data_IF_098413650852
#
_entry.id   IF_098413650852
#
_cell.length_a   1.000
_cell.length_b   1.000
_cell.length_c   1.000
_cell.angle_alpha   90.00
_cell.angle_beta   90.00
_cell.angle_gamma   90.00
#
_symmetry.space_group_name_H-M   'P 1'
#
loop_
_entity.id
_entity.type
_entity.pdbx_description
1 polymer ?
#
# COMPACT_ATOMS: atom_id res chain seq x y z
N UNK A 1 -14.29 -7.89 -6.42
CA UNK A 1 -14.20 -8.52 -7.74
C UNK A 1 -14.65 -10.17 -8.33
N UNK A 2 -15.29 -10.34 -9.11
CA UNK A 2 -15.81 -11.56 -9.93
C UNK A 2 -14.31 -12.14 -10.57
N UNK A 3 -13.76 -13.19 -10.26
CA UNK A 3 -12.54 -13.31 -11.04
C UNK A 3 -13.05 -14.34 -12.19
N UNK A 4 -13.25 -13.79 -13.01
CA UNK A 4 -12.69 -14.28 -14.41
C UNK A 4 -12.60 -13.42 -15.77
N UNK A 5 -11.75 -13.57 -16.29
CA UNK A 5 -11.56 -12.83 -17.83
C UNK A 5 -11.14 -11.37 -17.49
N UNK A 6 -10.03 -11.08 -18.00
CA UNK A 6 -9.61 -10.05 -19.36
C UNK A 6 -9.54 -9.06 -17.92
N UNK A 7 -7.35 -9.22 -17.95
CA UNK A 7 -6.90 -7.91 -17.41
C UNK A 7 -6.76 -6.59 -18.39
N UNK A 8 -7.88 -5.97 -17.90
CA UNK A 8 -7.95 -4.57 -18.27
C UNK A 8 -6.84 -4.06 -17.16
N UNK A 9 -5.77 -3.85 -17.93
CA UNK A 9 -4.89 -2.71 -17.45
C UNK A 9 -5.68 -1.00 -17.61
N UNK A 10 -5.77 -0.94 -16.32
CA UNK A 10 -6.27 0.81 -16.33
C UNK A 10 -4.88 1.57 -16.60
N UNK A 11 -4.88 2.06 -17.93
CA UNK A 11 -4.04 2.31 -18.37
C UNK A 11 -3.87 3.99 -18.48
N UNK A 12 -5.06 4.10 -18.41
CA UNK A 12 -5.69 5.53 -18.94
C UNK A 12 -6.38 6.72 -17.84
N UNK A 13 -5.46 6.92 -16.45
CA UNK A 13 -6.29 7.37 -15.64
C UNK A 13 -4.73 8.17 -14.68
N UNK A 14 -4.43 9.24 -15.17
CA UNK A 14 -3.26 10.20 -14.48
C UNK A 14 -3.72 10.15 -12.65
N UNK A 15 -3.28 8.94 -12.12
CA UNK A 15 -3.04 9.16 -10.71
C UNK A 15 -3.29 10.76 -10.38
N UNK A 16 -3.38 11.59 -10.08
CA UNK A 16 -4.14 12.81 -9.67
C UNK A 16 -4.78 12.86 -8.47
N UNK A 17 -3.99 13.36 -7.23
CA UNK A 17 -4.81 13.13 -5.32
C UNK A 17 -5.98 13.36 -5.52
N UNK A 18 -6.94 12.14 -5.09
CA UNK A 18 -8.14 11.98 -4.97
C UNK A 18 -9.44 11.24 -5.70
N UNK A 19 -8.91 10.66 -6.63
CA UNK A 19 -9.82 9.64 -7.38
C UNK A 19 -10.45 8.62 -6.31
N UNK A 20 -11.47 8.74 -6.80
CA UNK A 20 -12.60 7.21 -6.56
C UNK A 20 -12.97 6.92 -7.67
N UNK A 21 -12.91 5.77 -7.89
CA UNK A 21 -14.20 5.19 -8.94
C UNK A 21 -15.31 4.05 -8.39
N UNK A 22 -16.64 4.11 -9.00
CA UNK A 22 -17.04 3.02 -8.30
C UNK A 22 -16.70 2.05 -7.68
N UNK A 23 -15.60 1.26 -8.18
CA UNK A 23 -14.70 0.01 -8.06
C UNK A 23 -13.92 0.38 -6.90
N UNK A 24 -13.49 1.76 -6.47
CA UNK A 24 -12.77 1.82 -5.36
C UNK A 24 -13.45 2.95 -4.20
N UNK A 25 -14.95 2.50 -4.42
CA UNK A 25 -15.74 3.36 -3.17
C UNK A 25 -15.37 3.07 -1.58
N UNK A 26 -14.88 3.81 -1.01
CA UNK A 26 -14.74 3.44 0.14
C UNK A 26 -12.99 3.39 0.44
N UNK A 27 -12.51 3.21 -0.56
CA UNK A 27 -10.36 3.08 -0.61
C UNK A 27 -10.34 4.12 -1.15
N UNK A 28 -9.30 4.39 0.25
CA UNK A 28 -8.45 5.78 -0.46
C UNK A 28 -7.10 5.53 -0.03
N UNK A 29 -6.98 5.17 -1.55
CA UNK A 29 -5.04 4.76 -1.43
C UNK A 29 -4.69 6.71 -1.66
N UNK A 30 -3.81 6.26 -0.53
CA UNK A 30 -2.78 7.82 -0.99
C UNK A 30 -1.24 7.32 -1.07
N UNK A 31 -0.98 7.78 -1.99
CA UNK A 31 0.53 7.54 -2.73
C UNK A 31 1.22 8.95 -1.95
N UNK A 32 2.01 8.85 -0.77
CA UNK A 32 2.77 9.65 -0.90
C UNK A 32 4.12 9.63 -1.29
N UNK A 33 4.15 10.39 -2.23
CA UNK A 33 5.48 10.56 -2.81
C UNK A 33 6.62 11.20 -1.65
N UNK A 34 7.52 10.26 -1.01
CA UNK A 34 8.21 10.70 -0.24
C UNK A 34 9.90 11.33 -1.44
N UNK A 35 9.75 12.90 -1.68
CA UNK A 35 10.62 13.39 -2.24
C UNK A 35 12.04 12.58 -1.68
N UNK A 36 13.35 11.94 -2.36
CA UNK A 36 14.01 11.17 -1.66
C UNK A 36 15.10 11.57 -0.29
N UNK A 37 15.00 10.23 0.41
CA UNK A 37 15.79 10.72 1.41
C UNK A 37 16.88 9.32 1.74
N UNK A 38 17.36 8.81 2.38
CA UNK A 38 18.10 7.39 2.67
C UNK A 38 17.61 6.65 3.37
N UNK A 39 17.60 5.07 2.74
CA UNK A 39 16.89 4.09 3.38
C UNK A 39 17.79 3.49 4.60
N UNK A 40 18.01 3.95 5.70
CA UNK A 40 18.73 3.76 6.05
C UNK A 40 18.29 2.25 6.80
N UNK A 41 17.74 1.53 6.43
CA UNK A 41 17.64 -0.24 6.10
C UNK A 41 18.03 -0.69 5.51
N UNK A 42 18.27 0.02 4.41
CA UNK A 42 19.30 -0.37 3.42
C UNK A 42 20.66 -0.15 3.12
N UNK A 43 20.68 1.05 3.51
CA UNK A 43 22.14 1.97 3.66
C UNK A 43 23.20 1.10 4.40
N UNK A 44 24.45 0.56 4.22
CA UNK A 44 25.25 -0.24 5.40
C UNK A 44 26.65 -0.60 4.79
N UNK A 45 27.59 -0.44 5.54
CA UNK A 45 28.56 -1.35 5.13
C UNK A 45 28.91 -2.71 4.78
N UNK A 46 29.68 -2.66 3.84
CA UNK A 46 30.43 -4.17 3.68
C UNK A 46 31.21 -4.35 3.68
N UNK A 47 32.14 -5.72 3.98
CA UNK A 47 33.31 -6.49 4.40
C UNK A 47 33.33 -7.38 3.39
N UNK A 48 34.18 -7.86 2.75
CA UNK A 48 34.67 -9.10 2.28
C UNK A 48 33.84 -9.90 2.13
N UNK A 49 32.53 -9.60 1.53
CA UNK A 49 31.57 -10.55 1.27
C UNK A 49 30.47 -11.38 2.43
N UNK A 50 30.74 -10.32 3.57
CA UNK A 50 29.72 -10.91 4.71
C UNK A 50 28.68 -9.48 4.69
N UNK A 51 27.75 -9.46 4.95
CA UNK A 51 26.51 -8.62 4.80
C UNK A 51 26.75 -7.93 6.34
N UNK A 52 26.99 -7.11 6.75
CA UNK A 52 26.90 -6.48 8.11
C UNK A 52 25.94 -5.18 8.09
N UNK A 53 24.93 -5.16 8.58
CA UNK A 53 24.12 -4.14 8.98
C UNK A 53 24.60 -3.52 10.09
N UNK A 54 25.22 -2.70 10.15
CA UNK A 54 25.27 -1.54 11.40
C UNK A 54 25.23 -0.38 10.86
N UNK A 55 24.12 0.50 10.67
CA UNK A 55 24.08 2.00 10.47
C UNK A 55 24.55 2.52 11.46
N UNK A 56 25.70 3.10 10.99
CA UNK A 56 26.34 4.26 11.58
C UNK A 56 25.69 5.66 10.90
N UNK A 57 24.93 5.96 10.12
CA UNK A 57 24.78 6.70 8.76
C UNK A 57 23.32 7.47 9.78
N UNK A 58 24.07 8.80 10.19
CA UNK A 58 22.84 9.81 10.59
C UNK A 58 22.61 10.73 9.13
N UNK A 59 21.14 10.59 8.52
CA UNK A 59 20.66 11.39 7.26
C UNK A 59 20.44 12.64 8.09
N UNK A 60 21.21 13.92 7.65
CA UNK A 60 20.56 15.21 7.92
C UNK A 60 20.09 15.84 7.20
N UNK A 61 18.99 16.43 7.28
CA UNK A 61 18.18 17.76 5.99
C UNK A 61 19.64 18.97 6.05
N UNK A 62 20.18 18.75 4.86
CA UNK A 62 21.07 20.03 5.36
C UNK A 62 20.32 21.56 5.11
N UNK A 63 20.91 22.92 5.95
CA UNK A 63 20.61 24.40 5.93
C UNK A 63 20.73 24.48 4.15
N UNK A 64 19.33 24.53 3.97
CA UNK A 64 19.10 25.13 2.32
C UNK A 64 18.01 24.64 1.36
N UNK A 65 18.03 24.78 0.14
CA UNK A 65 16.80 23.52 -0.37
C UNK A 65 17.79 22.69 -1.18
N UNK A 66 16.99 21.83 -0.50
CA UNK A 66 17.39 20.55 -0.70
C UNK A 66 16.76 19.96 -2.17
N UNK A 67 17.46 19.78 -3.21
CA UNK A 67 17.44 18.84 -4.58
C UNK A 67 17.01 17.56 -4.32
N UNK A 68 16.14 16.97 -4.96
CA UNK A 68 15.29 15.52 -4.73
C UNK A 68 16.48 14.60 -5.58
N UNK A 69 17.70 13.59 -5.27
CA UNK A 69 18.40 13.25 -5.41
C UNK A 69 18.23 11.58 -5.29
N UNK A 70 17.66 10.94 -6.15
CA UNK A 70 17.49 9.76 -6.10
C UNK A 70 18.37 8.45 -6.32
N UNK A 71 19.51 9.01 -6.54
CA UNK A 71 20.96 7.50 -6.87
C UNK A 71 21.14 7.01 -5.82
N UNK A 72 21.49 6.38 -5.71
CA UNK A 72 22.63 5.35 -5.15
C UNK A 72 23.95 5.79 -5.12
N UNK A 73 25.13 5.60 -4.10
CA UNK A 73 26.16 5.72 -3.75
C UNK A 73 26.87 4.38 -2.95
N UNK A 74 28.39 4.28 -3.45
CA UNK A 74 28.99 3.57 -2.50
C UNK A 74 30.21 4.43 -2.75
N UNK A 75 30.73 4.69 -1.13
CA UNK A 75 32.29 4.92 -0.50
C UNK A 75 32.83 3.49 -0.97
N UNK A 76 33.89 3.59 -1.37
CA UNK A 76 34.69 2.52 -1.32
C UNK A 76 36.19 2.96 -0.92
N UNK A 77 36.64 2.29 0.62
CA UNK A 77 37.59 3.03 1.55
C UNK A 77 39.06 2.59 1.12
N UNK A 78 39.75 3.15 1.28
CA UNK A 78 41.53 3.02 1.69
C UNK A 78 41.66 2.42 2.67
N UNK A 79 42.93 2.17 3.21
CA UNK A 79 43.13 1.81 4.73
C UNK A 79 43.44 3.43 5.54
N UNK A 80 42.72 3.33 6.63
CA UNK A 80 42.71 4.71 7.35
C UNK A 80 43.88 5.14 7.73
N UNK A 81 44.96 4.30 7.69
CA UNK A 81 46.40 4.44 8.27
C UNK A 81 47.13 6.03 8.00
N UNK A 82 47.31 6.76 8.89
CA UNK A 82 47.99 8.16 8.78
C UNK A 82 49.44 8.03 9.17
N UNK A 83 50.45 9.33 8.45
CA UNK A 83 51.48 9.43 8.81
C UNK A 83 51.84 10.47 10.29
N UNK A 84 53.20 10.21 10.52
CA UNK A 84 53.51 11.43 11.84
C UNK A 84 52.13 12.55 12.09
N UNK A 85 52.69 12.99 10.60
CA UNK A 85 51.50 14.54 10.89
C UNK A 85 50.12 14.24 10.95
N UNK A 86 49.46 13.01 10.80
CA UNK A 86 48.00 12.94 10.88
C UNK A 86 47.30 12.86 9.10
N UNK A 87 48.28 13.37 8.44
CA UNK A 87 47.68 13.07 7.07
C UNK A 87 47.57 11.28 6.71
N UNK A 88 46.74 10.97 5.63
CA UNK A 88 46.67 9.93 5.50
C UNK A 88 47.18 8.95 4.75
N UNK A 89 47.88 8.12 5.08
CA UNK A 89 48.85 6.98 3.96
C UNK A 89 48.62 6.71 2.51
N UNK A 90 47.23 6.71 2.65
CA UNK A 90 46.57 5.82 1.29
C UNK A 90 45.51 6.91 1.08
N UNK A 91 45.58 8.04 0.77
CA UNK A 91 44.00 9.09 0.28
C UNK A 91 43.87 8.36 -0.70
N UNK A 92 42.18 8.36 -0.64
CA UNK A 92 41.27 8.02 -1.77
C UNK A 92 40.69 9.14 -2.95
N UNK A 93 40.78 10.50 -2.22
CA UNK A 93 40.18 11.75 -3.49
C UNK A 93 40.61 12.99 -2.25
N UNK A 94 40.66 14.01 -3.29
CA UNK A 94 40.57 14.94 -2.92
C UNK A 94 39.76 15.90 -3.25
N UNK A 95 38.46 16.56 -2.16
CA UNK A 95 37.68 16.94 -2.67
C UNK A 95 37.14 18.61 -2.10
N UNK A 96 36.48 19.55 -2.40
CA UNK A 96 35.62 20.64 -1.79
C UNK A 96 35.08 20.32 -0.68
N UNK A 97 35.74 21.04 0.33
CA UNK A 97 34.48 21.68 1.74
C UNK A 97 33.54 22.83 0.58
N UNK A 98 32.27 23.16 1.50
CA UNK A 98 31.07 24.02 1.48
C UNK A 98 31.63 25.52 1.34
N UNK A 99 33.19 25.62 1.94
CA UNK A 99 33.87 26.70 2.50
C UNK A 99 34.80 26.83 1.09
N UNK A 100 35.17 26.12 -0.15
CA UNK A 100 35.64 25.98 -1.14
C UNK A 100 37.01 25.72 -0.92
N UNK A 101 37.48 24.74 0.41
CA UNK A 101 39.06 24.57 0.71
C UNK A 101 38.99 23.44 0.25
N UNK A 102 39.99 22.50 -0.11
CA UNK A 102 40.39 21.54 0.01
C UNK A 102 40.26 20.20 1.40
N UNK A 103 39.81 19.80 1.12
CA UNK A 103 39.75 18.19 2.19
C UNK A 103 40.15 16.99 1.26
N UNK A 104 41.24 16.03 2.25
CA UNK A 104 41.77 14.91 1.69
C UNK A 104 40.77 14.09 2.39
N UNK A 105 40.31 13.17 1.74
CA UNK A 105 39.12 11.85 2.14
C UNK A 105 40.13 10.49 2.21
N UNK A 106 39.76 9.55 2.51
CA UNK A 106 40.43 8.09 2.66
C UNK A 106 39.67 7.51 1.55
N UNK A 107 38.97 7.67 1.20
CA UNK A 107 37.56 6.93 0.05
C UNK A 107 37.45 7.80 -0.88
N UNK A 108 37.00 6.78 -2.29
CA UNK A 108 36.38 7.19 -3.76
C UNK A 108 34.98 7.12 -3.38
N UNK A 109 33.88 8.29 -3.85
CA UNK A 109 32.56 7.54 -3.73
C UNK A 109 31.93 7.55 -5.25
N UNK A 110 31.26 6.47 -5.62
CA UNK A 110 30.73 6.44 -6.68
C UNK A 110 29.23 7.10 -6.73
N UNK A 111 28.51 6.97 -7.97
CA UNK A 111 27.33 7.04 -8.18
C UNK A 111 26.81 6.32 -8.47
N UNK A 112 26.05 4.91 -8.49
CA UNK A 112 25.72 4.02 -8.63
C UNK A 112 24.68 3.94 -9.60
N UNK A 113 24.11 4.71 -10.00
CA UNK A 113 23.28 5.16 -11.46
C UNK A 113 23.74 5.48 -12.73
N UNK A 114 24.87 6.35 -12.64
CA UNK A 114 25.69 6.59 -13.65
C UNK A 114 26.86 5.60 -13.65
N UNK A 115 27.32 4.96 -12.62
CA UNK A 115 28.70 4.27 -12.26
C UNK A 115 29.54 4.89 -12.68
N UNK A 116 29.99 5.82 -12.53
CA UNK A 116 30.92 7.03 -12.03
C UNK A 116 31.63 7.69 -11.16
N UNK A 117 32.62 8.18 -10.80
CA UNK A 117 33.00 9.65 -9.87
C UNK A 117 31.63 10.24 -9.61
N UNK A 118 31.25 10.42 -8.09
CA UNK A 118 30.21 11.43 -7.78
C UNK A 118 30.81 12.59 -7.32
N UNK A 119 29.79 14.06 -7.98
CA UNK A 119 30.04 15.11 -7.28
C UNK A 119 29.53 15.21 -5.99
N UNK A 120 30.35 15.65 -4.63
CA UNK A 120 29.87 15.57 -3.56
C UNK A 120 31.11 16.93 -2.70
N UNK A 121 30.53 17.21 -1.38
CA UNK A 121 30.95 18.19 -0.67
C UNK A 121 31.16 17.46 0.48
N UNK A 122 32.39 18.25 1.30
CA UNK A 122 32.43 18.12 2.98
C UNK A 122 32.53 19.09 3.89
N UNK A 123 31.56 18.76 4.96
CA UNK A 123 30.96 19.75 5.28
C UNK A 123 31.48 19.03 6.86
N UNK A 124 33.21 19.97 7.52
CA UNK A 124 33.27 20.07 8.53
C UNK A 124 32.61 20.77 9.52
N UNK A 125 31.78 20.19 10.37
CA UNK A 125 30.56 20.08 11.12
C UNK A 125 31.43 19.88 12.71
N UNK A 126 32.73 19.00 12.99
CA UNK A 126 33.07 18.58 13.69
C UNK A 126 33.66 19.55 14.29
N UNK A 127 33.88 20.16 15.41
CA UNK A 127 34.52 21.66 16.33
C UNK A 127 35.80 21.25 16.92
N UNK A 128 36.20 20.19 17.05
CA UNK A 128 37.73 19.51 16.88
C UNK A 128 38.09 19.22 15.73
N UNK A 129 38.14 18.97 15.06
CA UNK A 129 38.88 18.52 13.63
C UNK A 129 38.48 19.37 12.39
N UNK A 130 37.29 20.41 12.61
CA UNK A 130 37.02 21.14 11.43
C UNK A 130 38.77 22.15 10.66
N UNK A 131 39.04 22.13 9.25
CA UNK A 131 39.79 23.22 8.90
C UNK A 131 41.02 22.27 8.98
N UNK A 132 41.45 21.23 9.30
CA UNK A 132 42.47 20.41 9.48
C UNK A 132 43.18 19.47 8.33
N UNK A 133 42.16 20.28 6.86
CA UNK A 133 42.49 19.42 5.62
C UNK A 133 42.21 18.21 5.65
N UNK A 134 41.66 17.42 6.44
CA UNK A 134 41.42 16.24 6.26
C UNK A 134 39.49 15.67 6.60
N UNK A 135 38.95 15.02 5.78
CA UNK A 135 37.40 14.14 6.63
C UNK A 135 37.85 13.50 7.79
N UNK A 136 36.87 13.56 8.63
CA UNK A 136 37.67 12.97 10.13
C UNK A 136 35.45 12.84 10.62
N UNK A 137 35.84 11.29 11.03
CA UNK A 137 34.46 10.70 11.52
C UNK A 137 33.46 11.76 11.99
N UNK A 138 32.68 11.70 11.90
CA UNK A 138 31.19 12.69 12.45
C UNK A 138 31.49 13.99 11.35
N UNK A 139 32.05 14.33 10.45
CA UNK A 139 31.66 15.30 9.37
C UNK A 139 31.00 14.74 8.24
N UNK A 140 30.25 15.83 7.78
CA UNK A 140 28.98 15.68 7.12
C UNK A 140 29.52 15.20 5.31
N UNK A 141 29.18 14.16 4.94
CA UNK A 141 29.39 14.23 3.19
C UNK A 141 27.95 14.39 2.96
N UNK A 142 28.40 15.34 1.83
CA UNK A 142 27.25 15.93 1.04
C UNK A 142 27.19 15.39 -0.18
N UNK A 143 26.36 14.62 -0.57
CA UNK A 143 25.82 14.31 -1.90
C UNK A 143 24.82 14.76 -2.75
N UNK A 144 25.21 14.94 -4.09
CA UNK A 144 24.83 16.15 -4.84
C UNK A 144 24.83 15.00 -6.00
N UNK A 145 23.64 15.37 -6.93
CA UNK A 145 23.10 15.42 -7.93
C UNK A 145 23.84 14.91 -9.22
N UNK A 146 24.37 14.28 -9.75
CA UNK A 146 25.62 13.94 -10.78
C UNK A 146 25.07 15.56 -11.85
N UNK A 147 26.68 16.10 -12.08
CA UNK A 147 26.44 17.36 -13.13
C UNK A 147 25.98 18.34 -12.29
N UNK A 148 25.90 19.21 -10.99
CA UNK A 148 24.95 20.09 -10.31
C UNK A 148 25.52 21.09 -10.87
N UNK A 149 23.98 21.95 -10.73
CA UNK A 149 24.53 23.40 -11.54
C UNK A 149 24.99 24.65 -10.62
N UNK A 150 25.20 24.23 -9.16
CA UNK A 150 25.73 25.85 -8.03
C UNK A 150 25.93 24.75 -7.44
N UNK A 151 25.49 24.93 -6.04
CA UNK A 151 25.56 24.43 -4.64
C UNK A 151 24.59 23.45 -4.29
N UNK A 152 23.63 22.44 -5.41
CA UNK A 152 22.55 21.93 -4.85
C UNK A 152 23.16 21.01 -3.94
N UNK A 153 22.44 20.63 -3.16
CA UNK A 153 22.92 19.78 -1.99
C UNK A 153 21.47 18.81 -2.29
N UNK A 154 21.60 17.32 -1.94
CA UNK A 154 20.40 16.39 -2.20
C UNK A 154 20.43 15.92 -0.27
N UNK A 155 21.69 15.58 0.22
CA UNK A 155 21.67 14.55 1.40
C UNK A 155 22.89 14.61 2.10
N UNK A 156 22.68 15.05 3.42
CA UNK A 156 23.82 14.83 4.44
C UNK A 156 24.11 13.81 4.47
N UNK A 157 25.04 13.19 4.82
CA UNK A 157 25.53 11.62 5.30
C UNK A 157 26.58 11.80 6.80
N UNK A 158 26.77 11.65 7.79
CA UNK A 158 27.49 11.55 8.33
C UNK A 158 28.08 9.80 9.17
N UNK A 159 29.44 9.39 9.27
CA UNK A 159 29.79 8.43 9.42
C UNK A 159 30.28 8.51 10.89
N UNK A 160 29.64 7.45 11.72
CA UNK A 160 30.14 7.14 13.20
C UNK A 160 31.16 6.43 12.79
N UNK A 161 32.26 6.71 13.71
CA UNK A 161 33.30 5.88 13.83
C UNK A 161 33.32 4.20 14.28
N UNK A 162 33.52 3.15 13.69
CA UNK A 162 32.93 1.79 14.30
C UNK A 162 34.02 1.63 15.52
N UNK A 163 33.24 1.15 16.97
CA UNK A 163 34.22 1.11 17.91
C UNK A 163 34.54 -0.25 18.06
N UNK A 164 34.34 -1.19 16.94
CA UNK A 164 35.34 -2.55 17.34
C UNK A 164 35.51 -3.14 15.82
N UNK A 165 35.99 -2.06 15.02
CA UNK A 165 36.11 -2.35 13.65
C UNK A 165 37.61 -1.76 13.07
N UNK A 166 38.27 -2.51 12.24
CA UNK A 166 38.99 -1.91 11.16
C UNK A 166 38.69 -1.34 10.08
N UNK A 167 38.69 -0.19 9.50
CA UNK A 167 38.02 -0.30 8.33
C UNK A 167 39.34 -0.38 7.55
N UNK A 168 39.36 -1.28 6.33
CA UNK A 168 40.30 -1.61 5.14
C UNK A 168 40.66 -1.54 4.05
N UNK A 169 41.31 -1.50 3.27
CA UNK A 169 41.09 -1.65 2.08
C UNK A 169 40.68 -2.34 1.12
N UNK A 170 38.84 -1.85 -0.03
CA UNK A 170 38.00 -2.32 -0.23
C UNK A 170 36.79 -2.67 0.54
N UNK A 171 36.53 -2.16 1.40
CA UNK A 171 35.65 -2.00 2.57
C UNK A 171 35.01 -1.37 1.68
N UNK A 172 33.62 -1.15 1.73
CA UNK A 172 32.29 -0.26 1.22
C UNK A 172 31.22 0.16 1.98
N UNK A 173 30.92 1.71 1.94
CA UNK A 173 29.79 1.62 2.92
C UNK A 173 28.73 2.05 1.17
N UNK A 174 27.63 1.54 1.47
CA UNK A 174 26.66 2.08 0.17
C UNK A 174 25.64 2.98 0.62
N UNK A 175 25.08 3.81 0.10
CA UNK A 175 24.08 4.83 0.75
C UNK A 175 23.40 4.60 -0.20
N UNK A 176 21.77 3.84 0.09
CA UNK A 176 20.60 3.76 -0.88
C UNK A 176 19.94 4.62 -0.44
N UNK A 177 19.30 5.46 -1.37
CA UNK A 177 18.19 6.20 -1.50
C UNK A 177 16.50 5.59 -1.80
N UNK A 178 15.36 6.26 -0.96
CA UNK A 178 14.38 5.86 -1.50
C UNK A 178 13.88 6.49 -3.20
N UNK A 179 13.64 5.76 -3.71
CA UNK A 179 13.47 6.33 -5.16
C UNK A 179 11.88 6.71 -5.35
N UNK A 180 11.73 8.27 -5.44
CA UNK A 180 10.92 8.66 -5.71
C UNK A 180 9.55 7.82 -6.48
N UNK A 181 8.21 8.18 -6.89
CA UNK A 181 7.60 7.59 -7.55
C UNK A 181 7.45 8.03 -9.08
N UNK A 182 7.75 7.30 -9.79
CA UNK A 182 7.59 7.66 -11.28
C UNK A 182 6.38 7.85 -12.10
N UNK A 183 5.87 8.31 -13.25
CA UNK A 183 5.16 8.20 -14.09
C UNK A 183 5.16 6.88 -14.71
N UNK A 184 6.50 6.08 -14.53
CA UNK A 184 7.49 4.62 -15.43
C UNK A 184 6.76 3.64 -14.95
N UNK A 185 6.38 4.09 -13.72
CA UNK A 185 6.08 2.75 -11.99
C UNK A 185 4.93 2.09 -12.41
N UNK A 186 5.04 0.93 -12.43
CA UNK A 186 3.72 -0.18 -12.35
C UNK A 186 3.64 -0.87 -10.93
N UNK A 187 2.39 -0.59 -10.72
CA UNK A 187 1.86 -1.22 -8.97
C UNK A 187 0.93 -1.86 -9.38
N UNK A 188 1.71 -2.99 -8.43
CA UNK A 188 0.27 -4.34 -8.35
C UNK A 188 -0.28 -4.36 -7.22
N UNK A 189 -1.68 -4.02 -7.02
CA UNK A 189 -2.49 -4.11 -5.84
C UNK A 189 -2.83 -5.57 -6.00
N UNK A 190 -2.33 -6.76 -4.95
CA UNK A 190 -2.46 -7.65 -4.29
C UNK A 190 -3.85 -7.79 -3.34
N UNK A 191 -4.93 -7.87 -3.54
CA UNK A 191 -5.51 -8.11 -2.73
C UNK A 191 -4.99 -9.23 -1.28
N UNK A 192 -4.54 -9.00 -0.48
CA UNK A 192 -4.51 -9.89 0.60
C UNK A 192 -5.47 -10.59 1.16
N UNK A 193 -5.95 -12.22 0.91
CA UNK A 193 -6.61 -12.76 1.27
C UNK A 193 -6.99 -13.08 2.95
N UNK A 194 -5.84 -12.85 3.43
CA UNK A 194 -5.87 -12.85 4.35
C UNK A 194 -6.41 -11.73 5.55
N UNK A 195 -6.69 -10.56 4.61
CA UNK A 195 -7.60 -9.29 5.00
C UNK A 195 -8.38 -9.19 4.49
N UNK A 196 -9.20 -9.87 3.27
CA UNK A 196 -10.31 -9.97 3.22
C UNK A 196 -11.01 -10.70 4.19
N UNK A 197 -11.68 -9.47 4.91
CA UNK A 197 -12.47 -10.15 6.12
C UNK A 197 -13.30 -11.12 5.04
N UNK A 198 -13.86 -12.22 5.67
CA UNK A 198 -14.63 -13.20 5.51
C UNK A 198 -15.61 -12.06 5.94
N UNK A 199 -16.44 -12.00 4.79
CA UNK A 199 -17.78 -11.56 4.86
C UNK A 199 -18.09 -12.48 6.06
N UNK A 200 -18.42 -12.51 7.35
CA UNK A 200 -18.74 -13.32 7.85
C UNK A 200 -20.49 -13.74 7.76
N UNK A 201 -21.07 -14.77 6.90
CA UNK A 201 -22.17 -15.18 6.14
C UNK A 201 -23.42 -14.85 7.34
N UNK A 202 -23.36 -12.91 7.47
CA UNK A 202 -24.30 -12.68 8.21
C UNK A 202 -25.66 -13.20 8.51
N UNK A 203 -25.68 -14.61 9.21
CA UNK A 203 -26.60 -15.45 9.45
C UNK A 203 -28.03 -14.90 9.63
N UNK A 204 -28.73 -14.64 9.47
CA UNK A 204 -30.09 -13.43 9.96
C UNK A 204 -30.05 -14.25 11.21
N UNK A 205 -30.05 -12.81 12.15
CA UNK A 205 -30.80 -12.81 13.32
C UNK A 205 -32.57 -13.15 13.64
N UNK A 206 -33.36 -13.30 12.44
CA UNK A 206 -34.54 -12.89 12.83
C UNK A 206 -35.13 -13.60 11.07
N UNK A 207 -35.68 -13.58 11.16
CA UNK A 207 -37.36 -14.24 10.16
C UNK A 207 -37.63 -12.85 9.39
N UNK A 208 -37.63 -12.58 8.57
CA UNK A 208 -37.93 -11.22 7.98
C UNK A 208 -38.38 -11.47 5.97
N UNK A 209 -39.29 -10.83 5.83
CA UNK A 209 -39.80 -10.43 4.36
C UNK A 209 -39.87 -9.43 4.00
N UNK A 210 -39.24 -8.88 3.75
CA UNK A 210 -38.75 -7.33 2.59
C UNK A 210 -39.78 -6.81 1.51
N UNK A 211 -40.22 -5.35 1.60
CA UNK A 211 -40.89 -4.65 0.50
C UNK A 211 -40.67 -5.39 -0.71
N UNK A 212 -41.23 -6.13 -1.67
CA UNK A 212 -40.64 -6.37 -3.32
C UNK A 212 -40.09 -4.79 -3.49
N UNK A 213 -38.86 -5.17 -4.60
CA UNK A 213 -38.22 -3.58 -5.14
C UNK A 213 -38.06 -3.92 -6.70
N UNK A 214 -38.60 -3.24 -7.74
CA UNK A 214 -39.52 -2.45 -7.59
C UNK A 214 -40.87 -2.23 -6.89
N UNK A 215 -41.59 -1.18 -6.27
CA UNK A 215 -43.22 -1.72 -5.75
C UNK A 215 -43.35 -0.22 -5.57
N UNK A 216 -44.29 0.22 -6.68
CA UNK A 216 -45.11 -0.43 -8.13
C UNK A 216 -44.11 -1.12 -9.04
N UNK A 217 -44.56 -2.37 -9.14
CA UNK A 217 -43.67 -2.93 -10.57
C UNK A 217 -44.36 -3.43 -11.72
N UNK A 218 -43.41 -3.22 -12.66
CA UNK A 218 -43.94 -3.93 -13.82
C UNK A 218 -42.95 -4.48 -14.81
N UNK A 219 -43.01 -5.64 -15.13
CA UNK A 219 -43.78 -6.93 -15.13
C UNK A 219 -43.27 -7.84 -13.81
N UNK A 220 -41.69 -7.16 -13.89
CA UNK A 220 -41.02 -8.36 -12.51
C UNK A 220 -40.45 -7.43 -11.47
N UNK A 221 -40.66 -7.78 -10.42
CA UNK A 221 -39.80 -7.96 -9.22
C UNK A 221 -39.08 -8.70 -8.02
N UNK A 222 -38.49 -8.17 -7.72
CA UNK A 222 -37.66 -8.93 -6.55
C UNK A 222 -37.97 -8.85 -5.15
N UNK A 223 -38.29 -9.97 -4.58
CA UNK A 223 -38.49 -10.18 -3.09
C UNK A 223 -37.27 -10.54 -2.44
N UNK A 224 -37.29 -9.80 -1.24
CA UNK A 224 -35.96 -10.68 -0.63
C UNK A 224 -36.56 -10.85 0.89
N UNK A 225 -35.93 -12.10 1.25
CA UNK A 225 -36.43 -12.63 2.48
C UNK A 225 -34.87 -13.07 3.21
N UNK A 226 -35.30 -13.27 4.47
CA UNK A 226 -33.94 -13.89 5.80
C UNK A 226 -34.81 -15.30 6.43
N UNK A 227 -34.00 -16.30 5.99
CA UNK A 227 -34.52 -17.71 8.12
C UNK A 227 -33.25 -17.57 8.76
N UNK A 228 -33.76 -17.43 9.92
CA UNK A 228 -32.81 -17.43 10.85
C UNK A 228 -32.54 -18.95 11.30
N UNK A 229 -31.34 -18.77 11.96
CA UNK A 229 -30.86 -20.41 12.60
C UNK A 229 -32.09 -20.84 13.44
N UNK A 230 -32.90 -21.70 13.67
CA UNK A 230 -33.75 -22.05 14.50
C UNK A 230 -32.78 -23.39 15.30
N UNK A 231 -32.35 -22.48 16.66
CA UNK A 231 -32.25 -23.72 17.64
C UNK A 231 -33.43 -24.50 18.13
N UNK A 232 -33.01 -25.84 17.63
CA UNK A 232 -33.66 -27.27 18.50
C UNK A 232 -32.79 -28.08 19.34
N UNK A 233 -33.49 -28.61 20.03
CA UNK A 233 -32.64 -29.29 21.67
C UNK A 233 -31.82 -30.23 21.15
N UNK A 234 -31.91 -30.35 19.32
CA UNK A 234 -31.27 -31.63 18.78
C UNK A 234 -30.75 -31.48 17.34
N UNK A 235 -29.39 -30.73 16.98
CA UNK A 235 -28.46 -30.42 16.24
C UNK A 235 -28.82 -28.79 15.55
N UNK A 236 -27.67 -27.86 15.53
CA UNK A 236 -27.60 -26.53 14.85
C UNK A 236 -27.42 -26.47 13.77
N UNK A 237 -27.99 -27.15 12.83
CA UNK A 237 -28.55 -26.60 11.27
C UNK A 237 -29.58 -27.71 10.85
N UNK A 238 -30.59 -27.11 10.89
CA UNK A 238 -31.67 -27.52 10.00
C UNK A 238 -32.47 -26.87 8.79
N UNK A 239 -32.35 -27.31 7.56
CA UNK A 239 -33.05 -26.97 6.61
C UNK A 239 -33.97 -26.91 7.13
N UNK A 240 -35.46 -25.71 6.96
CA UNK A 240 -36.73 -25.46 6.94
C UNK A 240 -37.74 -25.60 5.50
N UNK A 241 -38.43 -26.33 5.81
CA UNK A 241 -39.28 -25.69 4.91
C UNK A 241 -39.67 -24.56 4.85
N UNK A 242 -39.46 -23.66 3.06
CA UNK A 242 -39.86 -22.44 3.62
C UNK A 242 -41.39 -22.53 1.95
N UNK A 243 -41.92 -21.66 2.13
CA UNK A 243 -43.15 -21.37 0.74
C UNK A 243 -42.98 -19.89 0.78
N UNK A 244 -43.05 -19.37 -0.38
CA UNK A 244 -43.43 -18.28 -0.53
C UNK A 244 -44.55 -18.41 -2.05
N UNK A 245 -45.14 -17.64 -1.74
CA UNK A 245 -46.47 -17.79 -2.40
C UNK A 245 -47.61 -16.39 -2.88
N UNK A 246 -48.09 -15.85 -4.02
CA UNK A 246 -48.58 -15.06 -4.21
C UNK A 246 -50.32 -15.27 -4.49
N UNK A 247 -50.94 -14.19 -3.70
CA UNK A 247 -52.13 -14.28 -3.82
C UNK A 247 -52.69 -13.02 -4.43
N UNK A 248 -53.69 -13.01 -4.99
CA UNK A 248 -54.95 -11.88 -5.33
C UNK A 248 -55.74 -11.29 -3.99
N UNK A 249 -56.29 -10.02 -4.21
CA UNK A 249 -57.19 -9.57 -3.21
C UNK A 249 -58.01 -10.44 -2.69
N UNK A 250 -58.36 -11.42 -3.62
CA UNK A 250 -60.11 -12.53 -2.50
C UNK A 250 -59.20 -13.64 -2.18
N UNK A 251 -57.76 -13.57 -2.32
CA UNK A 251 -56.99 -14.51 -1.34
C UNK A 251 -56.86 -15.85 -2.29
N UNK A 252 -57.24 -15.70 -3.65
CA UNK A 252 -57.05 -17.29 -4.35
C UNK A 252 -54.76 -17.03 -5.02
N UNK A 253 -54.89 -18.29 -4.64
CA UNK A 253 -53.69 -18.42 -4.78
C UNK A 253 -53.24 -18.10 -6.33
N UNK A 254 -51.98 -17.38 -6.87
CA UNK A 254 -52.17 -17.01 -8.19
C UNK A 254 -50.64 -17.43 -8.75
N UNK A 255 -49.68 -17.31 -7.85
CA UNK A 255 -48.08 -18.08 -8.37
C UNK A 255 -47.60 -18.80 -6.43
N UNK A 256 -46.89 -19.75 -6.96
CA UNK A 256 -45.87 -20.52 -6.10
C UNK A 256 -44.38 -20.04 -6.32
N UNK A 257 -43.99 -18.81 -5.71
CA UNK A 257 -42.02 -18.61 -6.27
C UNK A 257 -41.18 -19.54 -5.39
N UNK A 258 -41.78 -20.00 -4.02
CA UNK A 258 -40.85 -21.02 -3.90
C UNK A 258 -41.66 -22.01 -2.86
N UNK A 259 -41.31 -23.06 -2.61
CA UNK A 259 -41.40 -24.31 -2.17
C UNK A 259 -40.74 -25.72 -1.86
N UNK A 260 -39.81 -25.33 -1.07
CA UNK A 260 -38.11 -26.06 -0.88
C UNK A 260 -37.81 -26.40 0.95
N UNK A 261 -36.81 -26.69 0.65
CA UNK A 261 -35.66 -26.52 2.27
C UNK A 261 -35.19 -26.03 1.87
N UNK A 262 -34.24 -24.83 2.72
CA UNK A 262 -33.40 -23.74 2.68
C UNK A 262 -33.04 -23.74 3.81
N UNK A 263 -31.66 -23.43 4.18
CA UNK A 263 -30.79 -23.20 4.76
C UNK A 263 -31.22 -22.03 5.86
N UNK A 264 -30.43 -21.59 6.96
CA UNK A 264 -30.33 -20.33 7.33
C UNK A 264 -29.41 -19.21 6.48
N UNK A 265 -29.83 -18.08 6.33
CA UNK A 265 -29.42 -17.61 5.17
C UNK A 265 -30.49 -15.95 4.76
N UNK A 266 -29.73 -15.58 3.87
CA UNK A 266 -30.75 -14.68 2.89
C UNK A 266 -30.92 -14.79 1.49
N UNK A 267 -32.35 -14.51 1.28
CA UNK A 267 -32.80 -15.39 -0.39
C UNK A 267 -33.21 -14.33 -0.97
N UNK A 268 -33.42 -14.24 -2.58
CA UNK A 268 -33.84 -13.54 -3.10
C UNK A 268 -34.63 -13.98 -4.47
N UNK A 269 -35.57 -13.40 -4.57
CA UNK A 269 -36.68 -14.32 -5.45
C UNK A 269 -36.81 -13.47 -6.38
N UNK A 270 -37.08 -13.54 -8.09
CA UNK A 270 -37.40 -12.94 -9.19
C UNK A 270 -39.00 -13.33 -9.13
N UNK A 271 -39.79 -12.37 -9.24
CA UNK A 271 -41.27 -12.66 -9.85
C UNK A 271 -41.37 -11.94 -10.66
N UNK A 272 -42.17 -12.53 -11.75
CA UNK A 272 -42.62 -12.08 -13.34
C UNK A 272 -43.42 -12.04 -13.26
N UNK A 273 -44.55 -11.05 -13.12
CA UNK A 273 -46.40 -11.01 -13.27
C UNK A 273 -46.99 -11.02 -14.50
N UNK A 274 -46.05 -11.04 -15.62
CA UNK A 274 -46.66 -10.61 -16.63
C UNK A 274 -47.62 -11.41 -17.40
N UNK A 275 -48.08 -12.57 -16.75
CA UNK A 275 -49.71 -13.29 -17.19
C UNK A 275 -50.77 -12.56 -16.29
N UNK A 276 -50.33 -11.86 -15.21
CA UNK A 276 -51.51 -11.23 -14.12
C UNK A 276 -51.49 -9.89 -14.66
N UNK A 277 -53.18 -9.79 -14.07
CA UNK A 277 -53.84 -7.98 -14.18
C UNK A 277 -53.05 -6.72 -13.52
N UNK A 278 -53.04 -5.74 -14.06
CA UNK A 278 -52.96 -4.15 -13.02
C UNK A 278 -53.80 -4.75 -11.47
N UNK A 279 -53.25 -4.64 -10.33
CA UNK A 279 -53.60 -4.49 -9.16
C UNK A 279 -52.74 -4.59 -7.63
N UNK A 280 -53.56 -4.91 -6.88
CA UNK A 280 -53.40 -5.20 -5.60
C UNK A 280 -52.73 -6.21 -5.41
N UNK A 281 -51.80 -7.23 -4.88
CA UNK A 281 -50.94 -8.52 -4.69
C UNK A 281 -50.89 -8.85 -3.33
N UNK A 282 -50.81 -9.72 -2.68
CA UNK A 282 -50.53 -10.49 -1.17
C UNK A 282 -49.54 -11.44 -1.59
N UNK A 283 -48.13 -11.13 -0.87
CA UNK A 283 -47.34 -12.16 -0.88
C UNK A 283 -46.91 -12.90 0.31
N UNK A 284 -46.76 -13.85 0.69
CA UNK A 284 -46.49 -14.75 1.66
C UNK A 284 -45.51 -15.91 1.78
N UNK A 285 -44.78 -15.19 2.68
CA UNK A 285 -43.45 -16.10 3.02
C UNK A 285 -43.79 -17.01 4.65
N UNK A 286 -44.14 -17.77 4.48
CA UNK A 286 -43.89 -18.99 5.62
C UNK A 286 -43.06 -20.02 5.77
N UNK A 287 -42.23 -19.95 7.16
CA UNK A 287 -41.09 -21.01 7.20
C UNK A 287 -41.24 -21.85 8.58
N UNK A 288 -41.87 -23.08 8.93
CA UNK A 288 -42.67 -23.75 9.72
C UNK A 288 -43.15 -22.94 10.68
N UNK A 289 -43.33 -22.70 11.76
CA UNK A 289 -44.29 -21.64 12.47
C UNK A 289 -44.44 -20.43 12.28
N UNK A 290 -43.38 -19.71 11.21
CA UNK A 290 -43.38 -17.94 11.42
C UNK A 290 -43.94 -17.84 9.72
N UNK A 291 -45.31 -16.88 9.61
CA UNK A 291 -45.58 -16.58 8.87
C UNK A 291 -45.47 -14.78 8.51
N UNK A 292 -45.00 -14.44 7.30
CA UNK A 292 -45.04 -13.04 6.65
C UNK A 292 -45.92 -12.44 5.74
N UNK A 293 -46.36 -11.57 5.79
CA UNK A 293 -47.47 -11.32 4.58
C UNK A 293 -46.82 -10.30 3.94
N UNK A 294 -46.94 -9.27 2.67
CA UNK A 294 -46.90 -8.02 2.14
C UNK A 294 -47.93 -7.81 0.95
N UNK A 295 -47.95 -6.91 1.16
CA UNK A 295 -48.66 -6.33 -0.53
C UNK A 295 -47.95 -5.53 -1.63
N UNK A 296 -47.94 -5.77 -2.91
CA UNK A 296 -47.51 -5.52 -3.82
C UNK A 296 -48.33 -4.46 -5.25
N UNK A 297 -48.24 -3.54 -5.91
CA UNK A 297 -49.09 -2.83 -6.91
C UNK A 297 -48.23 -3.29 -8.19
N UNK A 298 -49.21 -4.71 -8.29
CA UNK A 298 -48.74 -4.54 -10.24
C UNK A 298 -49.26 -3.44 -11.11
N UNK A 299 -48.27 -2.97 -11.73
CA UNK A 299 -48.99 -1.44 -12.85
C UNK A 299 -48.90 -2.11 -13.93
N UNK A 300 -49.64 -2.26 -14.98
CA UNK A 300 -48.93 -2.18 -16.37
C UNK A 300 -49.39 -1.42 -17.51
#
# INVERSE_FOLDING_TARGET
>A
MNLTTDLELILDYPVTNNFSSEAFDGIKLTIQDEKSRIDTPKSGFTRNELNPFVSYLTGNQLPGVVVSCNDDWTLIFNNLDTLSDGSYLYPGDTVQTTQLQNVVVPFKLINNDYLESADYLISENNPITRGNGKWDFGETIILRPQNPGSIDVAYGVQINKPLDQTIGLGDTLQVITFNGITNEDKYLLKPNSNFVLSVEEIIPSQFSLSQNYPNPFNPSTIIEYSIPNVETSLATSQMQNVTLKVYDILGREVAVLVNEQQSAGKYRVNFNASNLSSGIYLYQLKSGNHVSSKKMLLIK
#
